data_IF_208922525062
#
_entry.id   IF_208922525062
#
_cell.length_a   1.000
_cell.length_b   1.000
_cell.length_c   1.000
_cell.angle_alpha   90.00
_cell.angle_beta   90.00
_cell.angle_gamma   90.00
#
_symmetry.space_group_name_H-M   'P 1'
#
loop_
_entity.id
_entity.type
_entity.pdbx_description
1 polymer ?
#
# COMPACT_ATOMS: atom_id res chain seq x y z
N UNK A 1 17.05 10.02 45.18
CA UNK A 1 16.79 10.89 45.93
C UNK A 1 18.40 10.59 46.81
N UNK A 2 18.22 9.28 47.70
CA UNK A 2 19.36 8.91 48.41
C UNK A 2 20.89 8.16 47.67
N UNK A 3 20.73 7.92 46.73
CA UNK A 3 21.57 7.74 45.90
C UNK A 3 22.57 8.73 45.82
N UNK A 4 22.05 9.65 45.27
CA UNK A 4 23.05 11.05 44.98
C UNK A 4 22.77 11.78 46.19
N UNK A 5 22.64 11.96 47.62
CA UNK A 5 21.73 12.58 48.62
C UNK A 5 21.54 14.02 48.43
N UNK A 6 20.34 13.79 47.45
CA UNK A 6 19.87 15.24 47.34
C UNK A 6 18.49 15.06 47.86
N UNK A 7 18.68 16.02 48.63
CA UNK A 7 17.50 17.03 49.52
C UNK A 7 15.62 16.46 48.84
N UNK A 8 15.78 17.76 47.97
CA UNK A 8 14.55 17.85 46.86
C UNK A 8 14.57 17.93 45.75
N UNK A 9 13.75 17.61 44.93
CA UNK A 9 13.37 17.74 43.81
C UNK A 9 13.82 18.84 42.76
N UNK A 10 13.76 19.62 43.15
CA UNK A 10 14.52 21.32 42.66
C UNK A 10 15.75 20.90 42.75
N UNK A 11 17.01 20.71 44.04
CA UNK A 11 18.67 20.52 43.60
C UNK A 11 18.91 19.25 42.72
N UNK A 12 17.82 18.33 42.55
CA UNK A 12 18.22 16.70 41.66
C UNK A 12 17.58 17.82 40.51
N UNK A 13 17.10 18.71 39.71
CA UNK A 13 16.65 19.24 38.48
C UNK A 13 17.82 19.77 38.12
N UNK A 14 18.07 20.65 38.93
CA UNK A 14 19.35 21.59 39.14
C UNK A 14 20.62 20.91 38.80
N UNK A 15 20.72 19.92 39.50
CA UNK A 15 21.87 19.01 38.92
C UNK A 15 22.04 17.90 38.15
N UNK A 16 21.05 17.86 37.07
CA UNK A 16 20.51 17.14 35.78
C UNK A 16 20.87 18.13 34.95
N UNK A 17 20.44 19.40 35.18
CA UNK A 17 20.77 20.37 34.36
C UNK A 17 22.13 20.79 34.05
N UNK A 18 22.45 21.35 35.21
CA UNK A 18 23.86 22.52 35.28
C UNK A 18 24.97 21.22 35.26
N UNK A 19 24.71 20.21 35.76
CA UNK A 19 26.30 19.12 35.98
C UNK A 19 26.51 18.10 35.00
N UNK A 20 25.30 17.72 34.67
CA UNK A 20 24.77 16.48 33.56
C UNK A 20 24.75 16.66 32.04
N UNK A 21 23.53 17.76 31.92
CA UNK A 21 22.96 18.11 30.40
C UNK A 21 24.02 18.56 30.05
N UNK A 22 24.33 19.94 30.41
CA UNK A 22 25.45 21.27 29.71
C UNK A 22 26.79 20.39 30.03
N UNK A 23 26.95 19.50 30.59
CA UNK A 23 28.59 19.04 30.50
C UNK A 23 28.25 17.63 29.12
N UNK A 24 27.27 17.76 28.92
CA UNK A 24 27.21 16.64 27.70
C UNK A 24 27.07 15.08 28.02
N UNK A 25 27.10 14.70 29.51
CA UNK A 25 27.38 13.51 30.13
C UNK A 25 25.76 12.80 29.93
N UNK A 26 24.77 13.27 29.73
CA UNK A 26 23.35 12.71 29.32
C UNK A 26 22.81 13.83 28.60
N UNK A 27 21.79 13.30 27.56
CA UNK A 27 20.83 14.03 26.69
C UNK A 27 19.13 13.43 27.19
N UNK A 28 18.42 14.18 27.26
CA UNK A 28 16.87 13.51 27.74
C UNK A 28 16.23 15.00 28.18
N UNK A 29 14.74 14.84 28.34
CA UNK A 29 13.77 15.60 28.87
C UNK A 29 13.55 15.27 30.77
N UNK A 30 13.02 16.27 31.16
CA UNK A 30 12.70 15.79 32.44
C UNK A 30 10.67 16.06 32.68
N UNK A 31 10.04 15.22 32.84
CA UNK A 31 9.11 14.99 32.78
C UNK A 31 8.59 15.24 34.18
N UNK A 32 7.79 16.06 34.80
CA UNK A 32 7.08 16.40 36.12
C UNK A 32 6.22 15.71 36.60
N UNK A 33 5.30 15.49 35.63
CA UNK A 33 4.05 14.62 35.86
C UNK A 33 4.14 13.44 36.11
N UNK A 34 5.60 12.58 35.52
CA UNK A 34 5.90 11.40 35.83
C UNK A 34 6.99 11.25 36.47
N UNK A 35 6.97 12.06 37.06
CA UNK A 35 8.44 12.39 37.76
C UNK A 35 9.62 11.24 37.43
N UNK A 36 10.30 11.55 36.40
CA UNK A 36 11.39 11.01 35.44
C UNK A 36 11.81 11.36 34.68
N UNK A 37 13.27 11.51 34.54
CA UNK A 37 13.95 12.15 33.39
C UNK A 37 13.85 10.80 31.86
N UNK A 38 13.57 11.03 31.20
CA UNK A 38 13.28 10.47 29.80
C UNK A 38 14.65 10.55 28.91
N UNK A 39 15.72 9.19 29.28
CA UNK A 39 16.76 9.59 28.74
C UNK A 39 17.23 8.96 27.36
N UNK A 40 17.37 9.98 26.48
CA UNK A 40 17.78 9.70 25.02
C UNK A 40 19.04 9.06 24.50
N UNK A 41 20.32 9.72 25.53
CA UNK A 41 21.65 9.43 25.34
C UNK A 41 22.62 9.53 26.79
N UNK A 42 23.36 8.46 27.13
CA UNK A 42 24.16 8.72 28.37
C UNK A 42 25.60 8.18 27.39
N UNK A 43 26.64 9.35 27.89
CA UNK A 43 27.84 9.10 27.14
C UNK A 43 28.00 7.58 28.86
N UNK A 44 29.24 6.61 27.62
CA UNK A 44 29.74 5.79 28.62
C UNK A 44 31.04 6.69 29.43
N UNK A 45 31.24 5.77 30.86
CA UNK A 45 31.96 6.49 31.98
C UNK A 45 33.02 5.61 32.28
N UNK A 46 32.62 4.38 32.40
CA UNK A 46 33.39 3.06 33.16
C UNK A 46 33.31 1.93 32.12
N UNK A 47 34.12 1.53 32.37
CA UNK A 47 34.03 -0.16 31.67
C UNK A 47 34.69 -1.21 32.82
N UNK A 48 33.64 -1.96 33.70
CA UNK A 48 34.38 -2.83 34.59
C UNK A 48 34.73 -4.06 34.34
N UNK A 49 35.57 -4.71 35.02
CA UNK A 49 36.37 -5.90 34.41
C UNK A 49 35.28 -7.04 34.43
N UNK A 50 35.42 -7.88 33.02
CA UNK A 50 34.48 -8.67 32.65
C UNK A 50 32.97 -8.15 32.28
N UNK A 51 32.99 -6.69 32.41
CA UNK A 51 31.51 -6.24 31.27
C UNK A 51 31.30 -6.52 30.00
N UNK A 52 32.56 -6.17 29.21
CA UNK A 52 33.01 -6.25 27.47
C UNK A 52 32.44 -7.24 26.99
N UNK A 53 32.55 -8.70 27.54
CA UNK A 53 31.85 -9.50 26.99
C UNK A 53 30.00 -9.48 26.85
N UNK A 54 29.51 -8.89 28.17
CA UNK A 54 27.92 -8.84 27.81
C UNK A 54 27.65 -7.50 27.04
N UNK A 55 28.87 -6.68 26.91
CA UNK A 55 28.16 -5.65 26.00
C UNK A 55 28.33 -6.36 24.44
N UNK A 56 29.20 -6.81 24.14
CA UNK A 56 29.57 -7.97 22.52
C UNK A 56 28.54 -8.78 22.63
N UNK A 57 28.18 -9.71 23.42
CA UNK A 57 26.43 -10.10 23.57
C UNK A 57 25.94 -9.58 23.41
N UNK A 58 25.57 -8.02 23.94
CA UNK A 58 23.90 -7.70 23.75
C UNK A 58 23.86 -7.12 22.16
N UNK A 59 25.55 -6.59 21.74
CA UNK A 59 25.12 -5.76 20.85
C UNK A 59 25.22 -7.15 19.47
N UNK A 60 25.89 -8.13 19.53
CA UNK A 60 25.59 -9.53 18.99
C UNK A 60 23.59 -9.68 18.39
N UNK A 61 23.85 -10.05 19.80
CA UNK A 61 21.81 -10.40 20.06
C UNK A 61 21.18 -9.20 19.20
N UNK A 62 21.36 -8.14 19.27
CA UNK A 62 20.30 -7.19 18.28
C UNK A 62 20.63 -7.15 17.13
N UNK A 63 21.78 -6.48 16.41
CA UNK A 63 22.52 -7.30 15.56
C UNK A 63 21.48 -8.41 14.58
N UNK A 64 21.69 -9.74 15.71
CA UNK A 64 20.54 -10.44 14.88
C UNK A 64 19.35 -10.56 14.78
N UNK A 65 18.68 -10.12 16.05
CA UNK A 65 17.59 -9.95 15.76
C UNK A 65 16.75 -8.71 14.89
N UNK A 66 17.85 -7.45 14.38
CA UNK A 66 17.99 -6.78 13.21
C UNK A 66 17.99 -7.59 11.79
N UNK A 67 18.94 -7.99 11.75
CA UNK A 67 18.58 -9.00 10.38
C UNK A 67 17.67 -9.43 10.28
N UNK A 68 16.84 -10.31 11.15
CA UNK A 68 16.12 -11.58 10.99
C UNK A 68 14.87 -10.66 10.96
N UNK A 69 14.64 -9.66 11.37
CA UNK A 69 13.57 -8.74 11.05
C UNK A 69 13.52 -8.33 9.22
N UNK A 70 14.83 -7.85 9.14
CA UNK A 70 14.72 -7.32 8.03
C UNK A 70 14.35 -8.61 6.27
N UNK A 71 15.43 -9.56 6.98
CA UNK A 71 14.77 -11.04 6.40
C UNK A 71 13.33 -11.41 6.35
N UNK A 72 12.47 -10.78 7.17
CA UNK A 72 11.25 -11.68 7.45
C UNK A 72 10.35 -10.43 6.82
N UNK A 73 11.23 -8.98 6.65
CA UNK A 73 10.05 -7.73 5.85
C UNK A 73 10.62 -8.19 4.60
N UNK A 74 11.93 -8.32 4.02
CA UNK A 74 11.84 -8.82 2.62
C UNK A 74 10.92 -10.46 2.09
N UNK A 75 11.16 -11.32 3.09
CA UNK A 75 10.15 -12.69 2.56
C UNK A 75 8.56 -11.96 2.63
N UNK A 76 8.09 -10.84 3.03
CA UNK A 76 6.42 -10.67 3.43
C UNK A 76 6.48 -9.29 1.96
N UNK A 77 7.65 -8.87 1.32
CA UNK A 77 7.51 -8.11 0.28
C UNK A 77 7.34 -9.09 -0.46
N UNK A 78 8.09 -10.67 -0.89
CA UNK A 78 8.43 -11.69 -2.26
C UNK A 78 6.91 -11.99 -2.33
N UNK A 79 6.35 -12.66 -0.95
CA UNK A 79 5.19 -12.82 -0.84
C UNK A 79 4.03 -12.27 -1.17
N UNK A 80 4.02 -11.08 -0.94
CA UNK A 80 3.10 -10.11 -1.65
C UNK A 80 3.19 -9.61 -3.15
N UNK A 81 4.26 -9.88 -3.62
CA UNK A 81 4.27 -9.54 -5.05
C UNK A 81 3.67 -11.11 -5.79
N UNK A 82 4.66 -11.98 -5.37
CA UNK A 82 4.12 -13.27 -6.00
C UNK A 82 2.53 -13.93 -6.02
N UNK A 83 1.86 -12.79 -4.97
CA UNK A 83 0.64 -12.90 -4.45
C UNK A 83 -0.37 -12.15 -5.69
N UNK A 84 0.54 -10.70 -5.71
CA UNK A 84 -0.10 -9.74 -6.56
C UNK A 84 -0.20 -10.37 -8.20
N UNK A 85 1.05 -10.79 -8.95
CA UNK A 85 1.45 -11.54 -10.01
C UNK A 85 0.54 -12.48 -10.00
N UNK A 86 -0.12 -13.65 -9.29
CA UNK A 86 -0.95 -14.49 -9.20
C UNK A 86 -2.29 -13.80 -9.60
N UNK A 87 -2.93 -13.18 -8.60
CA UNK A 87 -4.05 -12.67 -8.64
C UNK A 87 -3.98 -11.57 -10.10
N UNK A 88 -2.90 -10.93 -10.32
CA UNK A 88 -3.05 -10.14 -11.95
C UNK A 88 -3.43 -11.20 -13.17
N UNK A 89 -2.90 -12.18 -12.89
CA UNK A 89 -2.89 -13.32 -13.85
C UNK A 89 -4.18 -13.96 -13.91
N UNK A 90 -5.32 -14.37 -12.89
CA UNK A 90 -5.99 -14.63 -12.33
C UNK A 90 -7.57 -13.72 -13.03
N UNK A 91 -7.05 -12.51 -12.92
CA UNK A 91 -8.09 -11.22 -13.22
C UNK A 91 -8.08 -11.63 -15.03
N UNK A 92 -7.18 -11.52 -15.29
CA UNK A 92 -6.90 -11.84 -17.26
C UNK A 92 -7.25 -12.42 -17.06
N UNK A 93 -7.43 -13.56 -16.71
CA UNK A 93 -7.67 -14.91 -17.60
C UNK A 93 -9.24 -14.98 -17.20
N UNK A 94 -10.32 -14.50 -16.26
CA UNK A 94 -11.47 -13.80 -15.95
C UNK A 94 -11.86 -12.99 -17.23
N UNK A 95 -11.19 -12.19 -17.44
CA UNK A 95 -11.57 -11.49 -18.28
C UNK A 95 -11.22 -11.63 -19.72
N UNK A 96 -10.29 -12.23 -20.22
CA UNK A 96 -10.51 -13.21 -22.11
C UNK A 96 -11.29 -14.25 -21.29
N UNK A 97 -12.14 -14.73 -20.57
CA UNK A 97 -12.98 -15.92 -20.82
C UNK A 97 -14.64 -14.80 -20.76
N UNK A 98 -14.54 -13.51 -20.11
CA UNK A 98 -15.78 -13.03 -20.45
C UNK A 98 -16.17 -12.46 -21.61
N UNK A 99 -14.85 -12.06 -22.22
CA UNK A 99 -14.35 -11.51 -23.91
C UNK A 99 -14.95 -13.11 -24.63
N UNK A 100 -14.54 -13.70 -24.63
CA UNK A 100 -14.95 -14.99 -25.23
C UNK A 100 -16.30 -15.58 -25.34
N UNK A 101 -16.75 -15.44 -24.43
CA UNK A 101 -18.56 -15.28 -23.86
C UNK A 101 -18.93 -14.55 -24.26
N UNK A 102 -18.88 -13.36 -24.53
CA UNK A 102 -19.39 -12.01 -24.96
C UNK A 102 -19.61 -12.61 -26.47
N UNK A 103 -18.22 -12.75 -27.23
CA UNK A 103 -17.89 -13.08 -28.55
C UNK A 103 -19.26 -14.01 -28.80
N UNK A 104 -18.93 -15.11 -28.49
CA UNK A 104 -19.90 -16.74 -28.48
C UNK A 104 -21.18 -16.42 -28.54
N UNK A 105 -21.70 -15.31 -27.59
CA UNK A 105 -23.42 -15.13 -27.58
C UNK A 105 -23.39 -14.23 -28.89
N UNK A 106 -22.38 -13.00 -29.13
CA UNK A 106 -22.95 -12.31 -30.30
C UNK A 106 -23.50 -13.21 -31.40
N UNK A 107 -22.08 -13.85 -31.72
CA UNK A 107 -22.34 -15.00 -32.89
C UNK A 107 -23.46 -16.11 -33.12
N UNK A 108 -23.81 -16.21 -31.85
CA UNK A 108 -24.79 -16.88 -31.86
C UNK A 108 -26.19 -16.27 -32.15
N UNK A 109 -26.23 -14.72 -31.75
CA UNK A 109 -27.30 -13.36 -32.12
C UNK A 109 -27.15 -13.54 -33.75
N UNK A 110 -26.33 -13.27 -34.09
CA UNK A 110 -26.01 -13.14 -35.79
C UNK A 110 -26.14 -14.31 -36.53
N UNK A 111 -26.00 -15.56 -35.98
CA UNK A 111 -26.83 -16.77 -36.38
C UNK A 111 -28.09 -17.06 -36.31
N UNK A 112 -28.84 -16.67 -35.82
CA UNK A 112 -30.42 -16.95 -35.13
C UNK A 112 -30.75 -15.97 -36.23
N UNK A 113 -30.04 -14.58 -36.28
CA UNK A 113 -30.74 -13.68 -36.73
C UNK A 113 -30.34 -13.42 -38.77
N UNK A 114 -29.48 -14.43 -38.97
CA UNK A 114 -29.47 -14.73 -40.52
C UNK A 114 -30.85 -16.12 -40.73
N UNK A 115 -30.64 -16.67 -39.76
CA UNK A 115 -31.21 -18.53 -39.81
C UNK A 115 -32.79 -17.92 -40.04
N UNK A 116 -32.90 -16.19 -39.72
CA UNK A 116 -34.36 -16.17 -39.85
C UNK A 116 -34.71 -15.21 -40.65
N UNK A 117 -33.99 -14.93 -41.11
CA UNK A 117 -33.96 -14.18 -42.56
C UNK A 117 -33.89 -15.05 -44.18
N UNK A 118 -33.63 -15.95 -43.69
CA UNK A 118 -33.13 -17.49 -44.44
C UNK A 118 -34.89 -17.73 -44.73
N UNK A 119 -35.48 -18.01 -43.85
CA UNK A 119 -37.15 -18.24 -43.79
C UNK A 119 -38.14 -17.54 -44.68
N UNK A 120 -37.62 -16.78 -45.02
CA UNK A 120 -38.67 -15.51 -45.12
C UNK A 120 -38.10 -14.95 -46.63
N UNK A 121 -37.22 -15.96 -47.40
CA UNK A 121 -36.88 -15.06 -48.50
C UNK A 121 -38.02 -16.25 -49.60
N UNK A 122 -38.94 -16.01 -49.77
CA UNK A 122 -39.89 -16.43 -51.18
C UNK A 122 -39.18 -15.95 -52.45
N UNK A 123 -39.63 -17.31 -53.05
CA UNK A 123 -38.96 -16.58 -54.63
C UNK A 123 -40.98 -15.98 -54.89
N UNK A 124 -40.90 -14.48 -55.98
CA UNK A 124 -41.87 -14.47 -56.25
C UNK A 124 -42.48 -12.99 -56.58
N UNK A 125 -42.09 -11.68 -57.44
CA UNK A 125 -43.01 -10.56 -57.20
C UNK A 125 -42.34 -9.60 -57.86
N UNK A 126 -41.55 -9.35 -58.91
CA UNK A 126 -41.80 -7.86 -59.12
C UNK A 126 -42.86 -7.15 -59.19
N UNK A 127 -42.64 -6.08 -58.33
CA UNK A 127 -43.91 -4.90 -57.74
C UNK A 127 -42.63 -3.72 -58.31
N UNK A 128 -43.09 -3.19 -60.14
CA UNK A 128 -42.70 -1.35 -60.35
C UNK A 128 -43.53 -0.98 -59.78
N UNK A 129 -43.34 -0.07 -58.57
CA UNK A 129 -43.53 1.22 -58.48
C UNK A 129 -43.09 2.17 -58.40
N UNK A 130 -44.12 2.69 -60.17
CA UNK A 130 -43.54 4.08 -60.79
C UNK A 130 -42.68 4.97 -59.99
N UNK A 131 -42.10 6.25 -60.14
CA UNK A 131 -41.57 7.53 -59.63
C UNK A 131 -43.04 8.67 -59.57
N UNK A 132 -43.18 9.21 -58.47
CA UNK A 132 -43.36 10.82 -58.54
C UNK A 132 -44.70 11.62 -57.65
N UNK A 133 -43.67 12.05 -56.75
CA UNK A 133 -44.12 13.47 -56.07
C UNK A 133 -42.86 14.32 -55.50
N UNK A 134 -42.40 14.74 -55.90
CA UNK A 134 -41.70 16.27 -55.63
C UNK A 134 -42.61 17.20 -54.64
N UNK A 135 -42.37 17.95 -53.71
CA UNK A 135 -41.25 18.92 -53.78
C UNK A 135 -41.41 19.17 -51.62
N UNK A 136 -40.88 20.33 -51.20
CA UNK A 136 -39.23 20.30 -50.70
C UNK A 136 -39.31 21.07 -48.96
N UNK A 137 -37.83 21.16 -48.63
CA UNK A 137 -37.38 21.91 -47.75
C UNK A 137 -38.16 22.26 -46.44
N UNK A 138 -37.28 22.21 -45.00
CA UNK A 138 -36.50 23.05 -43.93
C UNK A 138 -35.64 22.57 -43.19
N UNK A 139 -33.81 22.95 -43.45
CA UNK A 139 -33.17 22.92 -42.78
C UNK A 139 -33.35 23.37 -41.46
N UNK A 140 -32.72 22.90 -40.05
CA UNK A 140 -32.39 23.71 -38.99
C UNK A 140 -30.93 23.02 -38.08
N UNK A 141 -30.26 23.39 -37.83
CA UNK A 141 -28.67 22.58 -37.44
C UNK A 141 -28.64 22.80 -36.18
N UNK A 142 -27.96 21.92 -34.85
CA UNK A 142 -27.74 22.18 -33.95
C UNK A 142 -27.36 22.92 -33.00
N UNK A 143 -27.68 23.16 -31.80
CA UNK A 143 -27.79 23.84 -30.27
C UNK A 143 -26.96 23.47 -29.44
N UNK A 144 -25.84 23.97 -28.99
CA UNK A 144 -25.23 23.41 -27.50
C UNK A 144 -24.73 22.19 -26.82
#
# INVERSE_FOLDING_TARGET
>A
MRELDVTNVRELEDFLINECMYAGIVRGKLDQLRRCFEVQFAAGRDLRPGQLGNMIQTLSSWLATSDNLLITIQEKIKWADTMSELDKKHGKDIEDRVEEVKKSLSHKADVDFRGLEEIYSEPGGVMDHEEDRSRPKRRRHPMS
#
